data_IF_822405837775
#
_entry.id   IF_822405837775
#
_cell.length_a   1.000
_cell.length_b   1.000
_cell.length_c   1.000
_cell.angle_alpha   90.00
_cell.angle_beta   90.00
_cell.angle_gamma   90.00
#
_symmetry.space_group_name_H-M   'P 1'
#
loop_
_entity.id
_entity.type
_entity.pdbx_description
1 polymer ?
#
# COMPACT_ATOMS: atom_id res chain seq x y z
N UNK A 1 10.29 5.81 2.83
CA UNK A 1 11.58 6.18 3.77
C UNK A 1 10.99 8.29 4.20
N UNK A 2 10.44 9.43 3.84
CA UNK A 2 10.76 10.66 4.40
C UNK A 2 9.51 10.16 4.94
N UNK A 3 8.63 9.72 5.04
CA UNK A 3 7.39 9.59 6.15
C UNK A 3 7.75 8.82 7.46
N UNK A 4 8.74 8.06 7.44
CA UNK A 4 9.57 7.34 8.56
C UNK A 4 10.37 8.09 9.24
N UNK A 5 11.36 8.46 8.39
CA UNK A 5 12.38 9.84 8.96
C UNK A 5 11.98 10.94 9.54
N UNK A 6 10.39 11.55 9.49
CA UNK A 6 10.02 12.06 9.98
C UNK A 6 9.43 11.58 11.35
N UNK A 7 9.22 10.23 11.53
CA UNK A 7 8.90 9.81 13.07
C UNK A 7 7.48 9.27 12.55
N UNK A 8 7.08 9.20 11.80
CA UNK A 8 5.43 8.72 11.59
C UNK A 8 5.48 7.49 11.59
N UNK A 9 4.33 6.90 12.00
CA UNK A 9 4.22 5.10 12.40
C UNK A 9 3.79 4.54 11.92
N UNK A 10 3.27 5.18 10.52
CA UNK A 10 2.72 3.87 9.68
C UNK A 10 2.75 4.45 8.39
N UNK A 11 2.82 4.10 7.27
CA UNK A 11 2.26 4.97 5.82
C UNK A 11 1.03 4.37 5.47
N UNK A 12 0.04 5.02 4.71
CA UNK A 12 -0.78 5.18 3.76
C UNK A 12 -0.53 5.62 1.78
N UNK A 13 -0.75 4.06 1.29
CA UNK A 13 -1.03 4.67 0.04
C UNK A 13 -2.39 4.76 -0.76
N UNK A 14 -2.77 6.15 -0.80
CA UNK A 14 -4.10 5.53 -1.51
C UNK A 14 -4.43 5.73 -3.39
N UNK A 15 -5.24 5.70 -3.48
CA UNK A 15 -5.38 5.01 -4.99
C UNK A 15 -6.77 6.06 -5.57
N UNK A 16 -7.66 6.49 -4.04
CA UNK A 16 -9.27 7.22 -4.37
C UNK A 16 -10.29 6.05 -3.85
N UNK A 17 -10.86 6.91 -3.22
CA UNK A 17 -12.46 5.77 -3.07
C UNK A 17 -13.03 5.64 -4.19
N UNK A 18 -13.16 4.45 -4.97
CA UNK A 18 -14.12 4.41 -6.28
C UNK A 18 -12.62 4.56 -7.47
N UNK A 19 -11.67 4.48 -7.39
CA UNK A 19 -10.77 4.74 -8.21
C UNK A 19 -11.04 3.41 -8.94
N UNK A 20 -10.87 3.57 -10.23
CA UNK A 20 -10.66 2.59 -11.28
C UNK A 20 -9.74 1.38 -10.97
N UNK A 21 -8.47 2.18 -11.17
CA UNK A 21 -7.05 1.60 -11.03
C UNK A 21 -6.96 1.51 -9.76
N UNK A 22 -6.38 0.41 -8.46
CA UNK A 22 -5.58 0.38 -7.64
C UNK A 22 -4.28 0.89 -7.21
N UNK A 23 -3.80 0.78 -6.48
CA UNK A 23 -2.12 1.50 -6.48
C UNK A 23 -1.15 0.18 -7.05
N UNK A 24 -0.66 0.32 -7.91
CA UNK A 24 0.34 -0.29 -9.02
C UNK A 24 1.19 -1.47 -7.85
N UNK A 25 1.25 -3.08 -7.87
CA UNK A 25 1.59 -3.36 -6.93
C UNK A 25 3.12 -3.59 -7.14
N UNK A 26 3.65 -2.91 -8.18
CA UNK A 26 5.25 -2.23 -8.37
C UNK A 26 5.96 -1.72 -6.84
N UNK A 27 4.66 -0.21 -6.64
CA UNK A 27 5.07 0.82 -5.86
C UNK A 27 4.52 0.27 -4.73
N UNK A 28 3.46 -0.62 -4.42
CA UNK A 28 3.78 -1.30 -2.95
C UNK A 28 4.59 -1.88 -2.94
N UNK A 29 5.27 -3.10 -3.73
CA UNK A 29 6.85 -3.58 -3.44
C UNK A 29 7.73 -2.45 -2.97
N UNK A 30 7.87 -1.67 -3.96
CA UNK A 30 8.82 -0.73 -4.19
C UNK A 30 8.95 0.09 -2.02
N UNK A 31 7.74 -0.04 -2.02
CA UNK A 31 7.81 1.51 -0.78
C UNK A 31 7.62 -0.27 0.63
N UNK A 32 7.31 -1.02 0.76
CA UNK A 32 7.38 -1.76 1.56
C UNK A 32 8.53 -2.37 1.70
N UNK A 33 9.38 -2.31 0.58
CA UNK A 33 11.36 -2.46 0.41
C UNK A 33 12.06 -1.90 1.46
N UNK A 34 11.72 -0.53 1.67
CA UNK A 34 12.16 0.62 2.08
C UNK A 34 11.55 1.30 3.24
N UNK A 35 10.66 0.20 3.81
CA UNK A 35 10.26 0.98 4.78
C UNK A 35 9.79 0.43 5.69
N UNK A 36 10.29 0.36 7.38
CA UNK A 36 9.97 -0.40 8.10
C UNK A 36 8.82 -0.43 9.29
N UNK A 37 8.11 0.49 9.07
CA UNK A 37 6.93 1.27 9.44
C UNK A 37 5.57 0.34 8.98
N UNK A 38 4.71 -0.21 9.14
CA UNK A 38 3.49 -0.41 8.77
C UNK A 38 2.94 0.15 7.53
N UNK A 39 2.72 -0.55 6.13
CA UNK A 39 1.83 -0.07 5.07
C UNK A 39 0.90 -0.60 5.26
N UNK A 40 -0.06 0.17 4.95
CA UNK A 40 -1.92 0.13 4.55
C UNK A 40 -1.80 0.73 2.96
N UNK A 41 -2.66 -0.24 2.41
CA UNK A 41 -2.96 0.39 1.02
C UNK A 41 -4.34 0.11 0.66
N UNK A 42 -4.84 1.35 0.39
CA UNK A 42 -6.47 1.44 -0.28
C UNK A 42 -6.42 2.17 -1.63
N UNK A 43 -8.29 2.22 -1.83
CA UNK A 43 -8.53 3.00 -3.17
C UNK A 43 -8.46 1.53 -4.22
N UNK A 44 -9.44 1.09 -5.29
CA UNK A 44 -9.59 0.57 -6.11
C UNK A 44 -9.57 -0.69 -6.09
N UNK A 45 -9.28 -1.31 -4.96
CA UNK A 45 -9.71 -2.69 -4.60
C UNK A 45 -10.69 -3.45 -4.73
N UNK A 46 -11.25 -4.10 -5.75
CA UNK A 46 -12.78 -4.15 -5.34
C UNK A 46 -12.88 -6.24 -5.71
N UNK A 47 -11.77 -6.46 -5.01
CA UNK A 47 -11.76 -8.41 -5.91
C UNK A 47 -10.79 -8.66 -4.58
N UNK A 48 -11.08 -10.18 -4.06
CA UNK A 48 -10.40 -11.03 -3.56
C UNK A 48 -8.93 -11.10 -3.72
N UNK A 49 -8.84 -11.32 -5.14
CA UNK A 49 -7.70 -11.51 -5.90
C UNK A 49 -7.10 -10.05 -5.97
N UNK A 50 -7.47 -8.87 -5.83
CA UNK A 50 -6.74 -7.98 -5.82
C UNK A 50 -6.62 -7.52 -4.17
N UNK A 51 -7.13 -7.69 -3.49
CA UNK A 51 -6.90 -7.97 -1.99
C UNK A 51 -5.60 -8.96 -1.50
N UNK A 52 -5.22 -9.97 -2.35
CA UNK A 52 -4.38 -11.25 -2.55
C UNK A 52 -2.93 -10.49 -2.86
N UNK A 53 -3.42 -9.72 -4.00
CA UNK A 53 -1.94 -9.45 -4.91
C UNK A 53 -1.50 -8.15 -4.02
N UNK A 54 -1.85 -7.32 -3.12
CA UNK A 54 -2.13 -6.37 -2.40
C UNK A 54 -0.87 -6.78 -1.22
N UNK A 55 -1.26 -7.98 -0.70
CA UNK A 55 -0.95 -8.68 0.49
C UNK A 55 0.65 -9.19 0.16
N UNK A 56 0.38 -10.05 -0.73
CA UNK A 56 1.41 -10.70 -1.79
C UNK A 56 2.75 -9.49 -2.08
N UNK A 57 2.05 -8.17 -2.01
CA UNK A 57 3.09 -7.04 -3.03
C UNK A 57 4.14 -6.58 -1.27
N UNK A 58 3.30 -7.04 -0.43
CA UNK A 58 4.09 -6.50 1.20
C UNK A 58 2.93 -5.05 1.49
N UNK A 59 1.90 -5.17 1.16
CA UNK A 59 0.85 -4.19 2.20
C UNK A 59 0.46 -5.16 3.49
N UNK A 60 0.39 -4.44 4.43
CA UNK A 60 -0.18 -4.85 6.09
C UNK A 60 -1.08 -4.71 6.45
N UNK A 61 -2.58 -4.24 5.72
CA UNK A 61 -3.32 -4.00 5.53
C UNK A 61 -4.00 -3.87 3.72
N UNK A 62 -5.19 -4.11 3.81
CA UNK A 62 -5.56 -3.82 2.47
C UNK A 62 -7.63 -3.30 2.88
#
# INVERSE_FOLDING_TARGET
>A
MAGEMLGHQLIYLEAGSGAKQSVPLEMIREVAKNTSIPLLVGGGITSLLGIQNAYDAGADVV
#
